data_IF_348683637298
#
_entry.id   IF_348683637298
#
_cell.length_a   1.000
_cell.length_b   1.000
_cell.length_c   1.000
_cell.angle_alpha   90.00
_cell.angle_beta   90.00
_cell.angle_gamma   90.00
#
_symmetry.space_group_name_H-M   'P 1'
#
loop_
_entity.id
_entity.type
_entity.pdbx_description
1 polymer ?
#
# COMPACT_ATOMS: atom_id res chain seq x y z
N UNK A 1 -24.17 34.11 -68.65
CA UNK A 1 -23.71 34.75 -67.42
C UNK A 1 -23.79 33.42 -66.27
N UNK A 2 -22.60 32.28 -65.63
CA UNK A 2 -21.56 32.05 -66.06
C UNK A 2 -21.52 31.00 -65.52
N UNK A 3 -20.47 30.13 -66.45
CA UNK A 3 -19.93 28.64 -65.82
C UNK A 3 -18.47 28.67 -64.95
N UNK A 4 -19.04 27.89 -64.05
CA UNK A 4 -17.90 26.54 -63.98
C UNK A 4 -18.39 25.80 -62.70
N UNK A 5 -18.17 24.40 -62.65
CA UNK A 5 -17.36 23.20 -63.56
C UNK A 5 -16.38 22.69 -62.37
N UNK A 6 -17.05 21.55 -62.30
CA UNK A 6 -15.65 20.41 -61.33
C UNK A 6 -14.70 19.89 -61.93
N UNK A 7 -13.58 19.41 -60.78
CA UNK A 7 -12.66 18.84 -61.77
C UNK A 7 -12.31 17.68 -60.74
N UNK A 8 -13.03 16.74 -61.64
CA UNK A 8 -12.40 15.36 -61.03
C UNK A 8 -10.58 15.23 -61.62
N UNK A 9 -9.86 14.59 -60.88
CA UNK A 9 -8.90 13.76 -61.16
C UNK A 9 -8.32 12.70 -60.86
N UNK A 10 -7.62 11.83 -60.91
CA UNK A 10 -7.53 10.16 -60.83
C UNK A 10 -6.28 10.69 -60.25
N UNK A 11 -6.08 8.93 -59.66
CA UNK A 11 -4.92 8.02 -59.24
C UNK A 11 -3.83 8.12 -59.43
N UNK A 12 -3.12 8.16 -58.25
CA UNK A 12 -1.64 7.59 -58.20
C UNK A 12 -1.46 6.58 -57.38
N UNK A 13 -0.99 5.41 -57.38
CA UNK A 13 -0.81 4.49 -56.52
C UNK A 13 0.65 4.23 -56.31
N UNK A 14 1.71 3.56 -55.56
CA UNK A 14 2.64 2.14 -55.12
C UNK A 14 3.84 3.07 -54.89
N UNK A 15 4.92 2.75 -54.31
CA UNK A 15 5.35 1.17 -54.04
C UNK A 15 5.44 1.04 -52.58
N UNK A 16 5.03 -0.26 -52.51
CA UNK A 16 6.09 -0.81 -51.00
C UNK A 16 7.19 -0.99 -51.47
N UNK A 17 8.31 -1.10 -50.58
CA UNK A 17 9.33 -1.36 -50.73
C UNK A 17 9.96 -2.06 -49.58
N UNK A 18 10.20 -3.60 -49.52
CA UNK A 18 10.79 -4.87 -48.93
C UNK A 18 12.27 -5.27 -49.45
N UNK A 19 12.84 -5.15 -48.25
CA UNK A 19 14.44 -5.65 -48.47
C UNK A 19 15.47 -5.50 -47.31
N UNK A 20 16.36 -6.20 -46.93
CA UNK A 20 16.52 -7.20 -46.97
C UNK A 20 17.03 -7.77 -45.19
N UNK A 21 17.34 -9.19 -44.93
CA UNK A 21 18.14 -9.52 -43.86
C UNK A 21 19.27 -10.30 -44.61
N UNK A 22 20.49 -9.93 -43.52
CA UNK A 22 21.88 -10.73 -43.53
C UNK A 22 21.75 -11.64 -42.73
N UNK A 23 21.92 -13.11 -43.68
CA UNK A 23 22.60 -14.15 -42.60
C UNK A 23 24.26 -13.77 -42.50
N UNK A 24 24.86 -14.54 -41.48
CA UNK A 24 26.64 -14.06 -41.53
C UNK A 24 27.20 -14.21 -40.10
N UNK A 25 27.61 -15.87 -40.27
CA UNK A 25 29.15 -16.67 -39.61
C UNK A 25 29.41 -15.80 -38.19
N UNK A 26 29.13 -17.25 -37.14
CA UNK A 26 30.16 -16.41 -36.09
C UNK A 26 31.43 -17.30 -36.25
N UNK A 27 32.18 -16.31 -35.53
CA UNK A 27 33.82 -18.04 -35.43
C UNK A 27 34.08 -17.66 -34.29
N UNK A 28 34.44 -19.04 -33.80
CA UNK A 28 35.35 -19.17 -32.61
C UNK A 28 36.14 -19.25 -31.42
N UNK A 29 35.96 -18.65 -30.18
CA UNK A 29 37.84 -18.58 -30.09
C UNK A 29 37.59 -19.03 -28.51
N UNK A 30 38.03 -20.43 -27.96
CA UNK A 30 38.99 -20.56 -27.00
C UNK A 30 39.70 -19.47 -25.88
N UNK A 31 40.05 -19.61 -24.72
CA UNK A 31 39.64 -20.16 -23.31
C UNK A 31 40.35 -19.49 -22.27
N UNK A 32 40.85 -19.97 -21.01
CA UNK A 32 40.13 -21.38 -20.07
C UNK A 32 39.56 -20.94 -18.54
N UNK A 33 40.22 -21.88 -17.84
CA UNK A 33 40.06 -22.20 -16.28
C UNK A 33 38.65 -21.64 -15.68
N UNK A 34 38.57 -21.89 -14.27
CA UNK A 34 39.55 -23.17 -13.50
C UNK A 34 38.24 -23.65 -12.67
N UNK A 35 38.12 -25.00 -12.90
CA UNK A 35 37.45 -25.58 -11.41
C UNK A 35 38.28 -26.78 -10.71
N UNK A 36 38.45 -27.12 -9.38
CA UNK A 36 38.58 -28.38 -8.65
C UNK A 36 37.47 -28.68 -8.04
N UNK A 37 37.63 -30.43 -8.18
CA UNK A 37 36.92 -30.94 -7.15
C UNK A 37 37.70 -31.68 -6.27
N UNK A 38 37.08 -32.52 -5.38
CA UNK A 38 37.55 -33.14 -4.18
C UNK A 38 36.92 -32.85 -2.72
N UNK A 39 36.36 -33.72 -2.16
CA UNK A 39 35.97 -35.01 -2.30
C UNK A 39 35.16 -35.77 -1.93
N UNK A 40 34.05 -36.71 -1.87
CA UNK A 40 32.88 -37.34 -0.85
C UNK A 40 33.17 -38.58 -0.46
N UNK A 41 33.27 -39.08 0.98
CA UNK A 41 33.90 -40.51 1.40
C UNK A 41 32.88 -40.50 2.31
N UNK A 42 32.39 -41.93 2.25
CA UNK A 42 31.16 -42.34 3.06
C UNK A 42 31.56 -43.77 3.95
N UNK A 43 31.28 -43.83 5.27
CA UNK A 43 31.00 -45.06 5.76
C UNK A 43 30.13 -44.77 7.40
N UNK A 44 29.64 -46.35 7.32
CA UNK A 44 28.77 -46.84 8.69
C UNK A 44 29.21 -48.05 8.86
N UNK A 45 28.74 -48.96 9.40
CA UNK A 45 28.05 -49.30 10.55
C UNK A 45 28.60 -49.40 11.84
N UNK A 46 27.70 -49.94 12.85
CA UNK A 46 28.15 -50.97 14.07
C UNK A 46 28.20 -50.58 15.41
N UNK A 47 27.34 -51.20 16.19
CA UNK A 47 27.63 -51.29 17.92
C UNK A 47 27.66 -53.12 17.87
N UNK A 48 27.85 -53.39 19.50
CA UNK A 48 26.78 -53.51 20.05
C UNK A 48 26.77 -53.52 21.76
N UNK A 49 26.12 -53.49 22.80
CA UNK A 49 25.75 -53.92 24.29
C UNK A 49 26.70 -54.81 24.47
N UNK A 50 26.19 -55.14 26.06
CA UNK A 50 24.89 -55.03 27.08
C UNK A 50 25.25 -54.53 28.38
N UNK A 51 24.46 -54.57 29.16
CA UNK A 51 24.11 -55.39 30.37
C UNK A 51 22.53 -55.08 30.95
N UNK A 52 22.03 -56.11 31.69
CA UNK A 52 20.76 -55.78 32.11
C UNK A 52 20.47 -56.28 33.95
N UNK A 53 19.95 -55.70 34.64
CA UNK A 53 19.30 -56.50 35.97
C UNK A 53 18.15 -55.80 36.18
N UNK A 54 17.11 -56.35 36.84
CA UNK A 54 16.19 -56.52 38.16
C UNK A 54 15.30 -55.53 38.44
N UNK A 55 14.35 -55.14 37.92
CA UNK A 55 13.23 -55.13 38.88
C UNK A 55 12.88 -54.84 40.49
N UNK A 56 12.49 -53.86 40.66
CA UNK A 56 11.29 -54.02 41.73
C UNK A 56 10.85 -52.68 42.04
N UNK A 57 9.09 -52.44 42.76
CA UNK A 57 8.26 -51.12 42.75
C UNK A 57 7.21 -51.66 43.80
N UNK A 58 6.29 -50.86 44.75
CA UNK A 58 6.43 -49.69 44.52
C UNK A 58 6.69 -49.12 46.31
N UNK A 59 6.23 -48.61 46.94
CA UNK A 59 5.10 -47.61 47.33
C UNK A 59 5.53 -46.03 47.67
N UNK A 60 4.07 -45.01 48.47
CA UNK A 60 3.93 -44.47 49.40
C UNK A 60 5.16 -42.88 48.93
N UNK A 61 4.00 -42.17 48.38
CA UNK A 61 3.73 -40.82 48.76
C UNK A 61 4.46 -39.81 49.68
N UNK A 62 4.96 -39.04 49.14
CA UNK A 62 4.76 -37.46 50.02
C UNK A 62 4.83 -36.19 48.81
N UNK A 63 4.24 -35.24 49.12
CA UNK A 63 3.54 -34.26 47.87
C UNK A 63 4.43 -33.39 47.13
N UNK A 64 4.16 -32.78 45.88
CA UNK A 64 4.91 -32.35 45.38
C UNK A 64 4.37 -31.19 45.53
N UNK A 65 5.37 -29.76 45.32
CA UNK A 65 4.84 -28.36 45.51
C UNK A 65 3.83 -27.71 44.51
N UNK A 66 3.09 -27.11 44.51
CA UNK A 66 2.02 -26.59 43.64
C UNK A 66 2.60 -25.93 42.53
N UNK A 67 2.25 -26.55 41.45
CA UNK A 67 2.65 -25.55 40.08
C UNK A 67 2.05 -24.34 39.74
N UNK A 68 2.88 -23.53 40.12
CA UNK A 68 2.23 -22.53 39.18
C UNK A 68 2.26 -22.05 37.89
N UNK A 69 0.64 -22.17 37.40
CA UNK A 69 0.66 -22.22 36.13
C UNK A 69 1.35 -21.54 35.10
N UNK A 70 1.70 -22.04 34.22
CA UNK A 70 2.99 -21.90 33.56
C UNK A 70 1.93 -20.45 32.48
N UNK A 71 2.86 -19.29 31.91
CA UNK A 71 2.16 -18.00 31.11
C UNK A 71 1.44 -18.49 30.30
N UNK A 72 0.41 -18.35 29.97
CA UNK A 72 -0.66 -18.41 28.98
C UNK A 72 -0.17 -17.68 27.80
N UNK A 73 0.24 -18.39 26.55
CA UNK A 73 0.58 -18.01 25.29
C UNK A 73 -0.66 -16.45 25.03
N UNK A 74 -0.03 -16.14 24.37
CA UNK A 74 -0.87 -14.69 23.72
C UNK A 74 -2.20 -15.17 23.21
N UNK A 75 -3.40 -14.47 23.74
CA UNK A 75 -4.83 -14.94 23.97
C UNK A 75 -4.91 -15.14 22.23
N UNK A 76 -5.66 -15.87 21.21
CA UNK A 76 -5.99 -15.69 20.41
C UNK A 76 -6.61 -14.54 19.89
N UNK A 77 -6.26 -14.06 18.83
CA UNK A 77 -6.62 -12.72 18.03
C UNK A 77 -8.43 -12.70 18.16
N UNK A 78 -9.15 -12.04 18.33
CA UNK A 78 -10.23 -12.32 18.12
C UNK A 78 -11.06 -12.13 16.52
N UNK A 79 -12.22 -12.93 16.18
CA UNK A 79 -12.05 -12.80 14.56
C UNK A 79 -12.46 -11.57 14.16
N UNK A 80 -12.72 -11.21 12.83
CA UNK A 80 -12.75 -10.40 12.25
C UNK A 80 -14.11 -10.22 12.45
N UNK A 81 -15.01 -8.90 12.72
CA UNK A 81 -16.25 -8.65 12.84
C UNK A 81 -17.05 -8.81 11.79
N UNK A 82 -18.35 -9.05 12.09
CA UNK A 82 -20.16 -9.13 11.43
C UNK A 82 -19.32 -8.10 10.88
N UNK A 83 -19.76 -7.88 9.21
CA UNK A 83 -19.83 -7.22 8.33
C UNK A 83 -21.40 -6.05 8.92
N UNK A 84 -21.20 -4.16 8.98
CA UNK A 84 -22.20 -3.64 8.97
C UNK A 84 -22.77 -3.19 7.79
N UNK A 85 -24.04 -2.83 8.28
CA UNK A 85 -25.06 -2.60 6.78
C UNK A 85 -24.25 -0.89 6.02
N UNK A 86 -24.46 -1.24 4.69
CA UNK A 86 -23.93 -0.08 3.67
C UNK A 86 -24.92 1.14 4.36
N UNK A 87 -24.66 2.39 4.32
CA UNK A 87 -24.29 3.67 4.70
C UNK A 87 -25.19 3.87 5.87
N UNK A 88 -25.13 3.19 6.97
CA UNK A 88 -25.56 3.00 8.27
C UNK A 88 -25.38 4.33 9.32
N UNK A 89 -26.24 5.00 9.47
CA UNK A 89 -25.74 6.21 10.14
C UNK A 89 -25.80 6.75 11.67
N UNK A 90 -24.40 6.61 12.16
CA UNK A 90 -23.96 6.41 13.69
C UNK A 90 -24.05 7.39 14.09
N UNK A 91 -23.54 7.57 15.59
CA UNK A 91 -23.61 8.82 16.55
C UNK A 91 -21.59 8.36 16.93
N UNK A 92 -20.97 9.28 16.47
CA UNK A 92 -19.77 9.33 16.93
C UNK A 92 -19.31 10.28 17.90
N UNK A 93 -18.16 10.08 18.66
CA UNK A 93 -17.40 10.95 19.56
C UNK A 93 -16.84 12.12 19.35
N UNK A 94 -17.06 13.25 19.58
CA UNK A 94 -16.94 14.99 19.26
C UNK A 94 -15.29 14.71 18.99
N UNK A 95 -14.47 14.05 19.34
CA UNK A 95 -13.12 13.78 18.89
C UNK A 95 -12.62 12.32 19.27
N UNK A 96 -11.35 12.04 18.33
CA UNK A 96 -10.58 10.55 18.90
C UNK A 96 -9.23 10.93 19.32
N UNK A 97 -9.45 11.87 19.72
CA UNK A 97 -7.69 12.37 20.69
C UNK A 97 -7.55 11.06 21.33
N UNK A 98 -8.33 10.14 21.73
CA UNK A 98 -8.28 9.24 22.80
C UNK A 98 -7.52 7.94 22.36
N UNK A 99 -7.28 8.11 20.64
CA UNK A 99 -7.00 7.23 19.49
C UNK A 99 -5.57 7.32 19.76
N UNK A 100 -4.90 8.25 19.99
CA UNK A 100 -3.48 9.05 18.99
C UNK A 100 -2.41 7.86 20.08
N UNK A 101 -1.48 7.05 19.15
CA UNK A 101 -0.45 6.84 19.31
C UNK A 101 0.26 7.61 19.89
N UNK A 102 0.40 8.47 19.59
CA UNK A 102 1.68 9.31 19.96
C UNK A 102 1.49 11.16 19.95
N UNK A 103 1.61 11.83 20.94
CA UNK A 103 1.27 12.91 20.95
C UNK A 103 1.85 13.93 20.24
N UNK A 104 0.72 14.92 19.85
CA UNK A 104 0.76 15.69 18.77
C UNK A 104 1.64 17.01 18.40
N UNK A 105 2.33 17.37 17.77
CA UNK A 105 3.35 17.99 17.48
C UNK A 105 3.39 19.87 18.91
N UNK A 106 3.62 19.45 20.26
CA UNK A 106 3.96 20.56 20.80
C UNK A 106 4.32 21.82 20.25
N UNK A 107 4.93 22.79 21.28
CA UNK A 107 5.18 23.80 20.72
C UNK A 107 6.67 23.88 21.32
N UNK A 108 7.42 23.11 21.89
CA UNK A 108 8.95 22.56 21.64
C UNK A 108 8.95 22.44 20.13
N UNK A 109 8.37 21.48 19.37
CA UNK A 109 8.94 20.31 18.11
C UNK A 109 8.35 22.08 17.15
N UNK A 110 7.28 22.54 17.55
CA UNK A 110 6.86 23.69 16.67
C UNK A 110 7.94 24.88 16.89
N UNK A 111 8.60 25.24 17.78
CA UNK A 111 9.91 25.99 17.60
C UNK A 111 10.70 25.24 16.91
N UNK A 112 11.50 24.15 17.03
CA UNK A 112 12.44 23.75 16.56
C UNK A 112 11.84 23.59 14.84
N UNK A 113 10.69 23.10 14.28
CA UNK A 113 10.58 23.46 13.09
C UNK A 113 10.71 24.48 12.58
N UNK A 114 10.10 25.82 12.82
CA UNK A 114 10.50 26.83 13.05
C UNK A 114 12.13 27.45 12.85
N UNK A 115 13.01 26.52 12.97
CA UNK A 115 14.81 26.84 13.52
C UNK A 115 15.35 26.11 12.56
N UNK A 116 14.65 24.83 12.06
CA UNK A 116 15.58 23.50 11.83
C UNK A 116 14.89 22.98 10.38
N UNK A 117 13.36 23.19 10.14
CA UNK A 117 12.79 23.25 9.29
C UNK A 117 12.59 23.24 7.50
N UNK A 118 13.37 22.94 6.91
CA UNK A 118 13.48 22.37 5.35
C UNK A 118 11.48 21.53 5.67
N UNK A 119 11.10 22.18 4.98
CA UNK A 119 9.56 21.37 4.40
C UNK A 119 9.40 20.84 3.08
N UNK A 120 10.82 21.31 2.16
CA UNK A 120 11.02 20.76 0.97
C UNK A 120 12.36 20.66 1.06
N UNK A 121 12.61 19.36 -0.16
CA UNK A 121 14.16 19.46 -0.59
C UNK A 121 14.73 20.55 -1.31
N UNK A 122 15.89 20.58 -1.10
CA UNK A 122 17.02 22.06 -1.87
C UNK A 122 16.48 21.73 -3.64
N UNK A 123 17.32 22.17 -3.76
CA UNK A 123 17.34 22.03 -5.60
C UNK A 123 18.14 20.86 -6.17
N UNK A 124 18.77 20.33 -5.47
CA UNK A 124 19.85 19.06 -5.55
C UNK A 124 18.64 17.90 -5.58
N UNK A 125 17.85 18.00 -4.08
CA UNK A 125 17.09 16.86 -4.07
C UNK A 125 15.84 17.00 -5.10
N UNK A 126 15.47 17.85 -5.45
CA UNK A 126 14.49 17.76 -6.83
C UNK A 126 15.11 17.61 -8.25
N UNK A 127 16.29 18.29 -8.70
CA UNK A 127 17.20 17.27 -9.59
C UNK A 127 16.69 16.37 -10.00
N UNK A 128 16.61 14.93 -9.95
CA UNK A 128 15.78 13.49 -10.09
C UNK A 128 14.68 14.12 -10.43
N UNK A 129 13.53 15.00 -10.65
CA UNK A 129 12.37 14.94 -10.77
C UNK A 129 11.98 14.29 -12.34
N UNK A 130 12.90 14.24 -12.95
CA UNK A 130 13.10 13.99 -14.51
C UNK A 130 13.35 12.17 -14.42
N UNK A 131 13.69 11.71 -13.79
CA UNK A 131 13.98 10.40 -13.43
C UNK A 131 12.82 9.89 -12.53
N UNK A 132 11.92 10.65 -11.77
CA UNK A 132 10.74 9.59 -11.59
C UNK A 132 10.24 8.60 -12.68
N UNK A 133 9.83 7.31 -12.10
CA UNK A 133 9.35 6.41 -12.83
C UNK A 133 7.83 6.50 -12.90
N UNK A 134 7.62 6.83 -14.29
CA UNK A 134 6.02 7.17 -15.25
C UNK A 134 5.59 6.41 -16.45
N UNK A 135 5.19 5.21 -15.93
CA UNK A 135 4.36 4.99 -17.25
C UNK A 135 3.37 4.81 -17.22
N UNK A 136 2.54 5.74 -17.98
CA UNK A 136 0.91 5.95 -18.17
C UNK A 136 0.58 4.62 -19.13
N UNK A 137 0.13 3.62 -18.32
CA UNK A 137 -0.78 2.41 -19.33
C UNK A 137 -2.39 2.06 -19.04
N UNK A 138 -3.09 1.56 -20.07
CA UNK A 138 -4.55 1.19 -20.15
C UNK A 138 -4.46 0.30 -19.36
N UNK A 139 -5.44 0.29 -18.16
CA UNK A 139 -6.10 -0.23 -16.98
C UNK A 139 -6.32 -2.10 -17.18
N UNK A 140 -5.58 -2.63 -16.74
CA UNK A 140 -5.73 -4.57 -17.17
C UNK A 140 -7.03 -4.82 -17.04
N UNK A 141 -7.75 -5.75 -18.16
CA UNK A 141 -8.53 -6.42 -18.86
C UNK A 141 -8.54 -8.04 -17.65
N UNK A 142 -9.19 -7.67 -16.15
CA UNK A 142 -9.20 -8.74 -15.44
C UNK A 142 -10.54 -9.34 -14.99
N UNK A 143 -10.98 -10.41 -14.82
CA UNK A 143 -12.48 -11.15 -14.14
C UNK A 143 -12.67 -10.63 -12.96
N UNK A 144 -13.53 -11.17 -12.31
CA UNK A 144 -13.90 -11.05 -11.06
C UNK A 144 -13.37 -11.90 -9.96
N UNK A 145 -12.61 -12.97 -10.59
CA UNK A 145 -11.01 -13.61 -9.73
C UNK A 145 -10.20 -13.10 -9.66
N UNK A 146 -9.36 -12.58 -10.73
CA UNK A 146 -8.16 -12.07 -10.71
C UNK A 146 -8.07 -10.57 -10.04
N UNK A 147 -7.32 -10.35 -9.24
CA UNK A 147 -7.05 -8.91 -8.74
C UNK A 147 -5.94 -8.40 -9.41
N UNK A 148 -5.97 -7.23 -9.45
CA UNK A 148 -5.61 -6.21 -9.69
C UNK A 148 -5.22 -4.74 -9.83
N UNK A 149 -3.91 -4.42 -9.77
CA UNK A 149 -3.50 -2.92 -8.56
C UNK A 149 -2.77 -1.85 -9.95
N UNK A 150 -3.23 -0.70 -10.05
CA UNK A 150 -2.47 0.43 -11.12
C UNK A 150 -2.42 1.57 -9.78
N UNK A 151 -1.16 2.24 -9.92
CA UNK A 151 -0.54 3.45 -9.25
C UNK A 151 -0.84 4.60 -9.73
N UNK A 152 -2.15 5.39 -9.37
CA UNK A 152 -2.41 6.51 -9.81
C UNK A 152 -1.43 7.73 -9.39
N UNK A 153 -0.45 7.62 -8.50
CA UNK A 153 0.63 8.78 -7.76
C UNK A 153 0.39 8.36 -6.63
N UNK A 154 0.71 9.21 -5.68
CA UNK A 154 0.69 9.56 -4.08
C UNK A 154 0.08 8.11 -3.36
N UNK A 155 -0.98 8.47 -2.36
CA UNK A 155 -1.91 7.10 -1.85
C UNK A 155 -2.83 6.50 -2.96
N UNK A 156 -3.26 7.31 -4.30
CA UNK A 156 -4.01 6.88 -4.95
C UNK A 156 -3.83 5.22 -5.87
N UNK A 157 -4.66 4.50 -5.40
CA UNK A 157 -4.69 3.16 -6.83
C UNK A 157 -6.17 3.08 -6.93
N UNK A 158 -5.80 2.77 -8.07
CA UNK A 158 -7.23 1.68 -8.75
C UNK A 158 -7.14 -0.02 -8.26
N UNK A 159 -8.28 -0.37 -7.88
CA UNK A 159 -7.99 -1.56 -7.45
C UNK A 159 -8.98 -2.14 -8.01
N UNK A 160 -8.64 -3.49 -9.24
CA UNK A 160 -9.53 -4.28 -9.04
C UNK A 160 -9.38 -5.39 -8.30
N UNK A 161 -10.72 -5.72 -7.39
CA UNK A 161 -10.91 -6.70 -6.84
C UNK A 161 -12.57 -7.64 -6.61
N UNK A 162 -12.48 -9.00 -6.70
CA UNK A 162 -14.05 -9.44 -6.61
C UNK A 162 -15.05 -8.64 -7.76
N UNK A 163 -14.30 -8.26 -8.67
CA UNK A 163 -15.36 -7.52 -10.03
C UNK A 163 -15.35 -6.10 -9.58
N UNK A 164 -15.04 -5.66 -8.58
CA UNK A 164 -15.76 -4.10 -8.40
C UNK A 164 -14.28 -3.35 -8.87
N UNK A 165 -14.36 -2.19 -9.02
CA UNK A 165 -13.24 -1.40 -9.26
C UNK A 165 -13.08 -0.29 -8.24
N UNK A 166 -12.50 0.02 -7.02
CA UNK A 166 -11.87 0.42 -5.77
C UNK A 166 -11.07 1.41 -6.14
N UNK A 167 -11.25 2.79 -5.54
CA UNK A 167 -9.96 3.72 -5.36
C UNK A 167 -9.74 3.90 -3.78
N UNK A 168 -8.59 4.13 -3.79
CA UNK A 168 -7.55 4.08 -2.09
C UNK A 168 -8.00 6.04 -2.62
N UNK A 169 -8.20 6.68 -1.32
CA UNK A 169 -7.38 8.36 -1.33
C UNK A 169 -7.69 8.88 -2.50
N UNK A 170 -8.84 9.21 -3.45
CA UNK A 170 -8.53 9.54 -4.64
C UNK A 170 -8.38 11.02 -5.07
N UNK A 171 -6.79 11.52 -5.36
CA UNK A 171 -6.49 12.56 -5.90
C UNK A 171 -5.68 12.94 -7.24
N UNK A 172 -7.03 13.00 -8.20
CA UNK A 172 -6.61 13.51 -9.70
C UNK A 172 -6.18 14.79 -9.68
N UNK A 173 -6.39 15.76 -8.84
CA UNK A 173 -5.97 16.94 -8.56
C UNK A 173 -4.44 17.53 -9.02
N UNK A 174 -4.15 18.81 -9.74
CA UNK A 174 -2.91 18.62 -10.00
C UNK A 174 -2.46 19.50 -8.72
N UNK A 175 -2.29 20.25 -7.63
CA UNK A 175 -2.27 20.59 -6.20
C UNK A 175 -3.53 20.21 -5.44
N UNK A 176 -2.45 19.88 -4.19
CA UNK A 176 -3.05 19.99 -2.87
C UNK A 176 -3.11 21.43 -2.19
N UNK A 177 -4.20 21.90 -1.26
CA UNK A 177 -4.29 23.07 -0.64
C UNK A 177 -2.75 23.16 0.11
N UNK A 178 -1.80 24.08 -0.10
CA UNK A 178 -0.69 24.25 0.89
C UNK A 178 0.54 23.96 0.11
N UNK A 179 0.26 22.83 -0.81
CA UNK A 179 1.38 22.43 -1.32
C UNK A 179 2.25 22.97 -3.18
N UNK A 180 2.81 22.84 -3.76
CA UNK A 180 3.45 22.98 -5.05
C UNK A 180 2.29 22.15 -6.01
N UNK A 181 2.17 22.06 -7.13
CA UNK A 181 1.93 20.94 -8.01
C UNK A 181 2.47 19.70 -7.75
N UNK A 182 1.93 18.70 -8.34
CA UNK A 182 2.16 17.28 -8.28
C UNK A 182 3.47 17.28 -9.46
N UNK A 183 4.54 16.60 -9.12
CA UNK A 183 5.79 16.78 -9.72
C UNK A 183 5.98 15.94 -10.93
N UNK A 184 4.90 14.47 -10.31
CA UNK A 184 4.52 13.57 -11.35
C UNK A 184 3.52 12.85 -11.51
N UNK A 185 3.13 13.25 -13.32
CA UNK A 185 1.53 13.08 -13.76
C UNK A 185 0.58 12.67 -13.06
N UNK A 186 -0.79 12.34 -12.94
CA UNK A 186 -1.75 11.84 -12.71
C UNK A 186 -1.21 10.61 -13.41
N UNK A 187 -0.94 9.04 -13.26
CA UNK A 187 -0.74 7.65 -14.05
C UNK A 187 -1.97 7.13 -14.46
N UNK A 188 -3.29 7.51 -14.33
CA UNK A 188 -4.62 6.99 -14.94
C UNK A 188 -5.27 7.95 -15.21
N UNK A 189 -5.53 8.44 -16.19
CA UNK A 189 -6.01 9.73 -16.49
C UNK A 189 -8.04 9.39 -16.18
N UNK A 190 -8.50 10.32 -15.66
CA UNK A 190 -9.77 9.87 -15.49
C UNK A 190 -10.84 9.67 -16.33
N UNK A 191 -11.07 9.67 -17.29
CA UNK A 191 -11.73 9.36 -18.84
C UNK A 191 -11.44 7.70 -18.89
N UNK A 192 -10.30 7.43 -18.41
CA UNK A 192 -10.25 5.81 -18.54
C UNK A 192 -10.21 5.13 -17.59
N UNK A 193 -11.08 5.88 -16.77
CA UNK A 193 -10.92 4.21 -15.99
C UNK A 193 -12.84 3.98 -16.07
N UNK A 194 -12.69 2.59 -15.33
CA UNK A 194 -14.07 1.88 -15.30
C UNK A 194 -15.44 2.69 -14.47
N UNK A 195 -16.14 2.37 -14.54
CA UNK A 195 -17.35 2.80 -13.49
C UNK A 195 -16.99 2.29 -12.05
N UNK A 196 -16.75 3.42 -11.10
CA UNK A 196 -15.82 3.26 -9.62
C UNK A 196 -16.78 2.91 -9.04
N UNK A 197 -17.33 1.78 -8.13
CA UNK A 197 -18.00 0.90 -7.75
C UNK A 197 -18.00 1.08 -5.80
N UNK A 198 -16.63 1.70 -5.80
CA UNK A 198 -16.11 1.93 -4.33
C UNK A 198 -15.09 3.01 -4.43
N UNK A 199 -14.99 3.93 -3.14
CA UNK A 199 -13.89 4.73 -2.44
C UNK A 199 -13.78 4.30 -1.05
N UNK A 200 -12.23 4.11 -0.48
CA UNK A 200 -12.07 3.97 0.70
C UNK A 200 -11.00 4.98 0.65
N UNK A 201 -11.01 5.45 2.11
CA UNK A 201 -10.81 6.86 2.49
C UNK A 201 -10.26 6.61 3.72
N UNK A 202 -8.16 6.54 3.73
CA UNK A 202 -7.78 6.28 5.29
C UNK A 202 -7.92 7.06 6.59
N UNK A 203 -7.96 8.74 6.04
CA UNK A 203 -8.03 9.81 7.02
C UNK A 203 -8.36 11.22 6.01
N UNK A 204 -8.75 12.27 6.96
CA UNK A 204 -9.05 13.07 6.21
C UNK A 204 -8.21 14.21 5.47
N UNK A 205 -6.68 14.20 5.94
CA UNK A 205 -6.02 15.20 5.22
C UNK A 205 -6.37 15.53 3.75
N UNK A 206 -5.76 16.73 3.08
CA UNK A 206 -6.22 17.18 2.20
C UNK A 206 -5.41 16.71 0.41
N UNK A 207 -4.28 15.13 0.83
CA UNK A 207 -3.47 15.12 -0.20
C UNK A 207 -4.35 13.67 -0.34
N UNK A 208 -4.94 13.25 0.46
CA UNK A 208 -5.66 11.65 0.30
C UNK A 208 -7.69 12.36 0.42
N UNK A 209 -7.59 12.75 0.79
CA UNK A 209 -9.25 13.56 0.72
C UNK A 209 -9.84 14.84 -0.25
N UNK A 210 -9.22 14.49 -1.00
CA UNK A 210 -9.63 15.93 -2.69
C UNK A 210 -11.16 15.84 -3.34
N UNK A 211 -11.63 17.08 -2.40
CA UNK A 211 -12.54 17.48 -2.77
C UNK A 211 -13.08 17.56 -4.42
N UNK A 212 -12.43 18.44 -4.69
CA UNK A 212 -12.69 18.42 -6.68
C UNK A 212 -12.60 17.07 -7.01
N UNK A 213 -11.83 16.02 -6.87
CA UNK A 213 -11.41 14.29 -7.40
C UNK A 213 -12.90 13.87 -7.04
N UNK A 214 -13.76 13.78 -5.91
CA UNK A 214 -14.41 13.25 -5.14
C UNK A 214 -15.67 14.19 -5.77
N UNK A 215 -16.06 15.20 -5.79
CA UNK A 215 -16.80 15.85 -7.21
C UNK A 215 -17.16 14.90 -8.25
N UNK A 216 -16.43 14.42 -8.98
CA UNK A 216 -16.42 13.75 -10.61
C UNK A 216 -17.28 12.65 -10.18
N UNK A 217 -17.29 11.92 -9.20
CA UNK A 217 -17.88 10.60 -8.84
C UNK A 217 -19.54 11.14 -8.78
N UNK A 218 -20.46 9.70 -8.96
CA UNK A 218 -22.04 9.87 -8.85
C UNK A 218 -22.03 10.37 -7.46
N UNK A 219 -23.10 10.23 -6.64
CA UNK A 219 -23.14 10.93 -5.20
C UNK A 219 -24.16 9.72 -4.63
N UNK A 220 -24.36 8.53 -5.42
CA UNK A 220 -24.81 7.02 -4.80
C UNK A 220 -23.67 6.46 -5.24
N UNK A 221 -22.28 6.27 -4.95
CA UNK A 221 -20.81 5.69 -5.12
C UNK A 221 -21.01 5.41 -3.84
N UNK A 222 -21.17 3.87 -3.32
CA UNK A 222 -20.26 3.70 -2.23
C UNK A 222 -18.90 4.26 -1.23
N UNK A 223 -19.19 4.81 -0.19
CA UNK A 223 -17.61 5.64 0.06
C UNK A 223 -18.08 5.11 1.70
N UNK A 224 -16.62 3.85 1.77
CA UNK A 224 -16.37 3.92 3.06
C UNK A 224 -15.22 4.51 3.94
N UNK A 225 -15.62 4.95 5.03
CA UNK A 225 -14.92 5.95 5.49
C UNK A 225 -14.10 6.31 7.60
N UNK A 226 -13.50 6.91 7.70
CA UNK A 226 -13.16 6.36 8.86
C UNK A 226 -14.33 7.31 9.57
N UNK A 227 -14.65 6.70 11.14
CA UNK A 227 -15.50 7.60 11.73
C UNK A 227 -15.45 8.77 12.40
N UNK A 228 -16.80 9.26 11.86
CA UNK A 228 -16.60 10.84 12.39
C UNK A 228 -16.39 11.55 10.73
N UNK A 229 -15.96 10.72 9.74
CA UNK A 229 -16.05 11.57 8.62
C UNK A 229 -17.48 11.95 7.30
N UNK A 230 -18.08 10.98 7.59
CA UNK A 230 -19.79 10.97 6.91
C UNK A 230 -20.17 12.13 6.91
N UNK A 231 -20.03 13.17 7.95
CA UNK A 231 -20.57 14.03 8.16
C UNK A 231 -19.76 15.34 6.65
N UNK A 232 -18.76 15.17 6.13
CA UNK A 232 -17.75 15.78 5.10
C UNK A 232 -18.60 15.60 4.50
N UNK A 233 -18.95 14.07 3.53
CA UNK A 233 -19.72 13.96 2.38
C UNK A 233 -20.91 13.91 2.31
N UNK A 234 -21.55 13.86 3.55
CA UNK A 234 -23.19 14.26 3.62
C UNK A 234 -23.35 15.40 3.18
N UNK A 235 -22.58 16.09 3.42
CA UNK A 235 -22.42 17.86 3.29
C UNK A 235 -22.58 18.14 1.64
N UNK A 236 -21.66 17.11 1.23
CA UNK A 236 -21.65 16.70 -0.43
C UNK A 236 -22.45 16.31 -1.16
N UNK A 237 -23.81 15.91 -0.44
CA UNK A 237 -24.66 15.26 -1.39
C UNK A 237 -24.53 13.60 -1.42
N UNK A 238 -22.92 12.98 -0.64
CA UNK A 238 -23.08 11.58 -1.25
C UNK A 238 -24.02 10.73 0.09
N UNK A 239 -24.76 9.94 -0.36
CA UNK A 239 -25.83 8.94 -0.34
C UNK A 239 -25.19 7.87 0.48
N UNK A 240 -24.91 6.91 0.30
CA UNK A 240 -24.05 5.67 0.58
C UNK A 240 -22.99 5.97 1.02
N UNK A 241 -22.79 5.95 2.16
CA UNK A 241 -21.62 6.62 3.52
C UNK A 241 -21.67 6.07 4.69
N UNK A 242 -20.79 4.89 4.46
CA UNK A 242 -20.44 3.58 5.76
C UNK A 242 -19.50 4.27 6.46
N UNK A 243 -19.55 4.41 7.57
CA UNK A 243 -18.27 5.08 8.78
C UNK A 243 -18.27 4.05 9.77
N UNK A 244 -16.66 3.43 9.87
CA UNK A 244 -16.54 2.41 10.41
C UNK A 244 -15.28 2.79 11.74
N UNK A 245 -15.17 2.43 12.64
CA UNK A 245 -14.19 2.39 13.95
C UNK A 245 -13.10 1.36 13.36
N UNK A 246 -12.27 0.94 14.07
CA UNK A 246 -10.88 -0.44 13.82
C UNK A 246 -11.55 -1.47 13.97
N UNK A 247 -11.19 -2.32 13.65
CA UNK A 247 -11.49 -3.91 13.22
C UNK A 247 -12.91 -3.96 12.74
N UNK A 248 -13.77 -2.87 12.68
CA UNK A 248 -15.45 -2.81 12.06
C UNK A 248 -14.87 -3.39 10.83
N UNK A 249 -16.10 -3.85 9.63
CA UNK A 249 -16.37 -3.47 8.05
C UNK A 249 -17.56 -3.85 7.75
N UNK A 250 -17.15 -3.63 6.69
CA UNK A 250 -18.88 -3.67 5.79
C UNK A 250 -18.52 -4.25 4.20
N UNK A 251 -19.39 -5.01 3.79
CA UNK A 251 -19.18 -5.57 2.46
C UNK A 251 -20.05 -5.12 1.36
N UNK A 252 -19.55 -5.33 0.25
CA UNK A 252 -20.41 -4.90 -1.21
C UNK A 252 -20.15 -5.93 -2.34
N UNK A 253 -21.03 -6.60 -3.14
CA UNK A 253 -20.97 -7.61 -3.59
C UNK A 253 -19.76 -8.77 -3.42
N UNK A 254 -20.20 -9.22 -2.26
CA UNK A 254 -19.02 -10.03 -1.33
C UNK A 254 -17.30 -9.61 -1.16
N UNK A 255 -17.00 -8.43 -1.32
CA UNK A 255 -15.70 -7.91 -1.13
C UNK A 255 -15.94 -7.23 0.11
N UNK A 256 -15.21 -7.36 0.99
CA UNK A 256 -15.28 -6.94 2.25
C UNK A 256 -14.16 -6.31 2.28
N UNK A 257 -14.97 -5.07 3.29
CA UNK A 257 -14.14 -3.90 3.69
C UNK A 257 -13.54 -3.87 5.28
N UNK A 258 -12.80 -4.30 5.36
CA UNK A 258 -12.28 -4.01 6.94
C UNK A 258 -11.50 -2.52 7.23
N UNK A 259 -11.69 -1.70 8.49
CA UNK A 259 -11.30 -0.72 8.14
C UNK A 259 -10.09 -1.37 9.60
N UNK A 260 -8.62 -0.46 9.65
CA UNK A 260 -7.52 -1.18 10.42
C UNK A 260 -7.12 0.22 11.10
N UNK A 261 -5.95 0.28 12.31
CA UNK A 261 -5.28 0.85 12.86
C UNK A 261 -4.29 1.27 11.92
N UNK A 262 -4.06 2.94 12.43
CA UNK A 262 -2.62 3.58 11.58
C UNK A 262 -2.24 4.17 13.09
N UNK A 263 -0.61 4.37 12.98
CA UNK A 263 -0.05 5.22 13.75
C UNK A 263 0.03 6.51 13.29
N UNK A 264 -1.24 7.08 13.19
CA UNK A 264 -1.18 8.54 12.31
C UNK A 264 -2.41 9.28 13.39
N UNK A 265 -3.07 10.22 12.72
CA UNK A 265 -3.71 11.46 13.51
C UNK A 265 -4.90 12.33 11.83
N UNK A 266 -5.67 13.02 12.73
CA UNK A 266 -6.64 13.64 11.44
C UNK A 266 -6.61 15.27 11.77
N UNK A 267 -6.35 16.09 9.96
CA UNK A 267 -7.22 17.36 10.54
C UNK A 267 -7.08 18.15 9.15
N UNK A 268 -8.05 18.82 9.14
CA UNK A 268 -8.71 19.53 7.57
C UNK A 268 -8.76 21.18 7.83
N UNK A 269 -9.07 21.90 9.12
CA UNK A 269 -9.19 23.24 9.41
C UNK A 269 -8.33 22.97 10.82
N UNK A 270 -8.41 24.52 11.07
CA UNK A 270 -8.20 24.74 12.95
C UNK A 270 -8.64 24.72 13.64
N UNK A 271 -9.85 23.77 13.73
CA UNK A 271 -10.79 23.23 15.06
C UNK A 271 -10.69 22.15 14.42
N UNK A 272 -10.50 21.28 13.70
CA UNK A 272 -10.66 19.48 13.32
C UNK A 272 -9.90 18.86 13.37
N UNK A 273 -8.93 19.14 14.18
CA UNK A 273 -8.43 18.05 14.69
C UNK A 273 -8.56 17.21 15.79
N UNK A 274 -8.20 15.54 14.88
CA UNK A 274 -9.11 14.32 15.57
C UNK A 274 -10.38 14.64 15.65
N UNK A 275 -11.03 14.83 14.89
CA UNK A 275 -12.73 15.19 14.53
C UNK A 275 -13.11 14.35 13.75
N UNK A 276 -12.16 12.95 13.18
CA UNK A 276 -12.88 12.17 12.37
C UNK A 276 -11.42 11.22 12.87
N UNK A 277 -11.86 9.56 13.08
CA UNK A 277 -10.56 8.81 12.62
C UNK A 277 -9.78 8.74 11.80
N UNK A 278 -9.10 7.48 11.60
CA UNK A 278 -7.70 7.81 10.58
C UNK A 278 -7.64 6.42 11.06
N UNK A 279 -6.85 5.48 9.40
CA UNK A 279 -6.64 4.33 9.16
C UNK A 279 -6.35 3.42 8.12
N UNK A 280 -5.96 2.32 8.45
CA UNK A 280 -6.14 1.36 6.96
C UNK A 280 -7.00 0.86 6.33
N UNK A 281 -6.80 0.03 5.37
CA UNK A 281 -7.90 -1.09 4.63
C UNK A 281 -7.61 -2.17 4.54
N UNK A 282 -8.11 -3.62 4.76
CA UNK A 282 -8.03 -5.09 4.59
C UNK A 282 -9.34 -4.84 3.37
N UNK A 283 -8.80 -5.19 2.05
CA UNK A 283 -10.07 -5.14 1.05
C UNK A 283 -10.06 -7.37 0.97
N UNK A 284 -10.59 -7.96 1.41
CA UNK A 284 -10.93 -9.22 1.17
C UNK A 284 -11.84 -9.67 -0.11
N UNK A 285 -11.55 -10.43 -0.77
CA UNK A 285 -12.47 -10.92 -2.44
C UNK A 285 -13.37 -11.97 -1.69
N UNK A 286 -14.33 -12.45 -2.65
CA UNK A 286 -14.86 -13.46 -2.15
C UNK A 286 -14.44 -15.05 -2.16
N UNK A 287 -12.90 -15.05 -3.09
CA UNK A 287 -11.99 -16.38 -3.06
C UNK A 287 -11.49 -16.42 -1.57
N UNK A 288 -11.48 -15.23 -1.13
CA UNK A 288 -10.39 -15.15 0.45
C UNK A 288 -8.81 -14.07 -0.20
N UNK A 289 -8.58 -13.76 -1.06
CA UNK A 289 -7.44 -13.27 -1.52
C UNK A 289 -7.27 -12.06 -0.99
N UNK A 290 -6.57 -11.14 -0.53
CA UNK A 290 -6.41 -9.72 0.35
C UNK A 290 -5.16 -8.63 -0.19
N UNK A 291 -5.52 -7.90 -0.50
CA UNK A 291 -5.10 -6.39 -0.18
C UNK A 291 -5.04 -5.77 0.82
N UNK A 292 -4.39 -5.04 1.43
CA UNK A 292 -3.71 -4.54 2.44
C UNK A 292 -3.32 -2.95 2.20
N UNK A 293 -4.35 -1.90 2.51
CA UNK A 293 -4.08 -0.42 1.87
C UNK A 293 -3.92 0.73 3.24
N UNK A 294 -2.39 0.36 3.90
CA UNK A 294 -2.09 1.19 5.51
C UNK A 294 -2.46 2.53 5.42
N UNK A 295 -2.65 3.15 4.24
CA UNK A 295 -3.00 4.92 4.35
C UNK A 295 -1.78 5.56 4.82
N UNK A 296 -2.06 6.47 5.89
CA UNK A 296 -0.56 6.88 6.10
C UNK A 296 -0.75 6.59 7.92
N UNK A 297 1.02 6.24 8.18
CA UNK A 297 1.24 5.82 9.21
C UNK A 297 2.55 5.81 9.59
N UNK A 298 3.55 6.17 10.99
CA UNK A 298 4.35 5.90 11.47
C UNK A 298 4.47 4.03 11.79
N UNK A 299 5.73 4.18 11.98
CA UNK A 299 5.92 2.50 11.97
C UNK A 299 5.42 1.93 13.40
N UNK A 300 5.17 0.64 13.83
CA UNK A 300 4.95 0.03 14.90
C UNK A 300 3.78 -0.91 15.06
N UNK A 301 3.42 -1.44 16.04
CA UNK A 301 2.62 -2.88 16.66
C UNK A 301 1.26 -2.83 15.91
N UNK A 302 0.51 -1.67 15.26
CA UNK A 302 -0.42 -2.25 14.67
C UNK A 302 -0.06 -3.17 13.55
N UNK A 303 1.35 -3.53 12.84
CA UNK A 303 1.17 -4.30 11.81
C UNK A 303 1.31 -5.57 11.72
N UNK A 304 2.27 -6.19 12.62
CA UNK A 304 1.96 -7.33 13.46
C UNK A 304 0.34 -7.62 13.49
N UNK A 305 -0.12 -6.86 14.37
CA UNK A 305 -1.60 -7.10 14.92
C UNK A 305 -2.58 -7.21 13.53
N UNK A 306 -2.28 -6.45 12.77
CA UNK A 306 -3.47 -6.93 11.54
C UNK A 306 -2.31 -8.16 10.64
N UNK A 307 -1.36 -8.52 10.80
CA UNK A 307 -1.19 -9.92 9.82
C UNK A 307 -1.50 -11.04 11.01
N UNK A 308 -1.46 -10.28 12.03
CA UNK A 308 -2.29 -12.08 13.23
C UNK A 308 -3.47 -12.00 13.04
N UNK A 309 -4.40 -11.00 12.63
CA UNK A 309 -5.79 -10.70 12.14
C UNK A 309 -6.46 -11.21 10.45
N UNK A 310 -5.38 -10.98 10.44
CA UNK A 310 -5.84 -11.07 8.42
C UNK A 310 -4.29 -11.58 8.04
N UNK A 311 -4.41 -12.85 8.44
CA UNK A 311 -2.97 -14.11 7.78
C UNK A 311 -2.94 -14.13 6.64
N UNK A 312 -1.61 -14.41 5.70
CA UNK A 312 -2.14 -14.16 4.35
C UNK A 312 -2.96 -13.06 3.47
N UNK A 313 -1.83 -11.74 3.73
CA UNK A 313 -2.15 -10.74 2.81
C UNK A 313 -1.35 -10.94 1.54
N UNK A 314 -1.98 -10.99 0.37
CA UNK A 314 -1.03 -11.21 -0.87
C UNK A 314 -0.58 -9.63 -1.23
N UNK A 315 -0.97 -8.83 -0.85
CA UNK A 315 -0.27 -7.22 -1.08
C UNK A 315 -0.42 -6.25 -0.28
N UNK A 316 0.51 -5.77 0.27
CA UNK A 316 0.35 -4.71 1.33
C UNK A 316 1.28 -3.37 0.55
N UNK A 317 -0.03 -2.25 0.38
CA UNK A 317 -0.08 -0.95 -0.39
C UNK A 317 0.56 -0.52 0.79
N UNK A 318 1.72 0.32 1.07
CA UNK A 318 2.84 1.17 2.23
C UNK A 318 3.04 2.04 1.97
N UNK A 319 2.95 3.21 2.72
CA UNK A 319 3.85 4.35 2.41
C UNK A 319 5.43 4.68 2.67
N UNK A 320 5.77 4.64 1.92
CA UNK A 320 7.61 5.38 1.72
C UNK A 320 8.12 6.41 1.64
N UNK A 321 6.99 7.52 1.67
CA UNK A 321 7.55 8.90 1.51
C UNK A 321 6.78 9.92 2.91
N UNK A 322 7.20 11.19 2.81
CA UNK A 322 6.85 12.02 3.81
C UNK A 322 7.59 11.94 4.82
N UNK A 323 8.44 10.99 5.26
CA UNK A 323 9.53 11.09 6.06
C UNK A 323 10.55 12.14 7.09
N UNK A 324 10.75 12.73 6.08
CA UNK A 324 11.98 13.72 6.64
C UNK A 324 12.10 15.46 6.82
N UNK A 325 12.08 15.88 8.05
CA UNK A 325 12.68 15.12 9.12
C UNK A 325 12.53 14.54 10.09
N UNK A 326 13.22 13.07 10.00
CA UNK A 326 12.70 11.73 10.82
C UNK A 326 12.10 12.12 12.32
N UNK A 327 12.95 13.41 13.13
CA UNK A 327 12.37 13.81 14.60
C UNK A 327 10.83 14.49 14.91
N UNK A 328 10.31 14.92 13.67
CA UNK A 328 8.94 15.28 13.25
C UNK A 328 8.33 14.34 12.73
N UNK A 329 8.44 13.54 12.15
CA UNK A 329 7.62 12.50 11.78
C UNK A 329 7.50 10.87 11.49
N UNK A 330 8.84 10.21 12.43
CA UNK A 330 9.11 9.02 12.30
C UNK A 330 7.33 8.73 13.20
N UNK A 331 6.26 9.36 14.28
CA UNK A 331 5.57 8.89 14.63
C UNK A 331 4.31 8.84 13.89
N UNK A 332 4.09 9.07 12.28
CA UNK A 332 3.26 9.62 11.81
C UNK A 332 3.50 9.03 10.44
N UNK A 333 4.78 9.07 9.67
CA UNK A 333 5.08 8.30 8.38
C UNK A 333 6.23 7.79 9.20
N UNK A 334 6.25 6.13 7.93
CA UNK A 334 7.26 5.24 7.77
C UNK A 334 8.32 5.72 7.37
N UNK A 335 9.13 5.73 7.37
CA UNK A 335 10.27 5.59 6.37
C UNK A 335 10.30 4.07 5.65
N UNK A 336 11.58 4.31 4.37
CA UNK A 336 11.61 3.19 3.17
C UNK A 336 12.03 1.55 4.13
N UNK A 337 12.56 1.67 4.85
CA UNK A 337 13.67 0.74 5.70
C UNK A 337 12.33 0.10 6.99
N UNK A 338 11.47 1.07 7.56
CA UNK A 338 10.21 0.77 8.41
C UNK A 338 9.05 0.16 7.84
N UNK A 339 8.85 0.53 6.16
CA UNK A 339 8.03 0.06 5.20
C UNK A 339 8.24 -1.41 5.30
N UNK A 340 9.36 -1.42 5.04
CA UNK A 340 9.89 -3.20 4.32
C UNK A 340 10.04 -4.06 5.54
N UNK A 341 10.24 -3.80 6.78
CA UNK A 341 9.60 -4.24 8.14
C UNK A 341 8.52 -4.53 8.30
N UNK A 342 7.59 -3.43 7.84
CA UNK A 342 5.72 -3.66 8.26
C UNK A 342 5.40 -4.46 7.10
N UNK A 343 5.91 -4.86 5.85
CA UNK A 343 5.54 -5.89 5.11
C UNK A 343 5.71 -6.96 5.52
N UNK A 344 6.85 -7.35 6.75
CA UNK A 344 7.14 -8.46 7.08
C UNK A 344 6.68 -8.96 8.40
N UNK A 345 6.41 -7.91 9.25
CA UNK A 345 5.27 -8.11 10.43
C UNK A 345 3.82 -8.14 9.85
N UNK A 346 2.90 -7.79 8.86
CA UNK A 346 1.92 -7.91 7.89
C UNK A 346 1.88 -9.81 7.48
N UNK A 347 2.96 -10.09 7.73
CA UNK A 347 2.85 -11.39 7.06
C UNK A 347 2.40 -11.33 5.59
N UNK A 348 2.92 -9.95 4.46
CA UNK A 348 2.30 -9.87 3.16
C UNK A 348 3.37 -10.76 2.32
N UNK A 349 2.64 -11.32 1.55
CA UNK A 349 3.96 -11.41 0.47
C UNK A 349 4.03 -10.92 -0.38
N UNK A 350 3.61 -9.54 -0.68
CA UNK A 350 4.28 -8.89 -1.66
C UNK A 350 4.11 -7.27 -1.01
N UNK A 351 5.11 -6.03 -1.80
CA UNK A 351 5.09 -4.91 -1.22
C UNK A 351 4.67 -3.96 -2.35
N UNK A 352 4.11 -3.20 -2.48
CA UNK A 352 3.87 -2.20 -3.33
C UNK A 352 4.00 -0.53 -2.36
N UNK A 353 5.03 -0.01 -3.03
CA UNK A 353 5.65 1.58 -2.17
C UNK A 353 4.58 2.35 -3.20
N UNK A 354 4.18 3.71 -1.74
CA UNK A 354 2.99 4.77 -2.06
C UNK A 354 3.62 5.79 -1.46
N UNK A 355 2.74 7.10 -1.75
CA UNK A 355 2.87 8.38 -1.25
C UNK A 355 4.27 8.92 -1.36
N UNK A 356 5.34 8.55 -1.82
CA UNK A 356 6.27 9.07 -2.53
C UNK A 356 6.13 9.65 -3.96
N UNK A 357 7.21 10.36 -5.01
CA UNK A 357 7.39 10.58 -5.88
C UNK A 357 6.37 11.26 -6.68
N UNK A 358 5.42 11.99 -5.84
CA UNK A 358 4.30 12.33 -6.80
C UNK A 358 3.60 14.31 -6.20
N UNK A 359 3.86 14.27 -4.54
CA UNK A 359 4.02 15.79 -4.46
C UNK A 359 5.13 15.89 -3.29
N UNK A 360 5.47 17.00 -3.47
CA UNK A 360 6.56 17.33 -2.15
C UNK A 360 6.01 18.35 -0.90
N UNK A 361 5.67 17.08 -0.15
CA UNK A 361 5.03 17.13 1.59
C UNK A 361 6.23 17.55 2.72
N UNK A 362 7.64 17.07 2.00
CA UNK A 362 8.51 16.49 3.32
C UNK A 362 10.08 17.65 2.58
N UNK A 363 11.01 16.54 3.43
CA UNK A 363 12.47 17.33 3.27
C UNK A 363 12.98 16.20 2.49
N UNK A 364 12.90 15.00 2.35
CA UNK A 364 13.64 13.91 1.37
C UNK A 364 14.13 14.24 -0.27
N UNK A 365 14.80 14.23 -0.75
CA UNK A 365 15.16 13.70 -2.21
C UNK A 365 14.11 12.81 -2.93
N UNK A 366 13.66 13.58 -3.90
CA UNK A 366 12.36 13.01 -4.48
C UNK A 366 12.55 11.29 -4.73
N UNK A 367 13.73 10.99 -5.09
CA UNK A 367 13.79 9.55 -5.70
C UNK A 367 14.52 9.23 -4.41
N UNK A 368 14.91 9.24 -3.47
CA UNK A 368 15.25 8.66 -2.52
C UNK A 368 14.63 7.51 -1.87
N UNK A 369 13.23 7.72 -1.59
CA UNK A 369 12.28 6.88 -1.61
C UNK A 369 12.51 5.35 -2.09
N UNK A 370 12.69 5.69 -3.21
CA UNK A 370 12.65 4.58 -4.01
C UNK A 370 14.47 4.15 -4.27
N UNK A 371 15.19 4.00 -4.10
CA UNK A 371 16.86 4.13 -3.61
C UNK A 371 17.03 3.42 -2.51
N UNK A 372 16.53 4.29 -1.44
CA UNK A 372 16.15 3.24 0.06
C UNK A 372 15.37 2.18 0.02
N UNK A 373 14.03 2.01 -0.06
CA UNK A 373 13.51 0.36 -0.16
C UNK A 373 13.42 -0.60 -1.08
N UNK A 374 14.30 -0.22 -2.47
CA UNK A 374 15.15 -1.42 -2.97
C UNK A 374 16.16 -1.95 -1.82
N UNK A 375 17.40 -1.23 -1.67
CA UNK A 375 18.07 -1.59 -0.92
C UNK A 375 17.81 -2.10 0.62
N UNK A 376 16.28 -1.46 1.28
CA UNK A 376 15.71 -2.13 2.22
C UNK A 376 15.53 -3.74 2.21
N UNK A 377 14.99 -4.13 0.59
CA UNK A 377 14.00 -5.12 0.70
C UNK A 377 15.47 -6.14 0.49
N UNK A 378 16.16 -5.87 -0.40
CA UNK A 378 17.42 -6.44 -0.42
C UNK A 378 18.31 -6.95 0.58
N UNK A 379 18.34 -5.96 1.60
CA UNK A 379 19.28 -6.24 3.31
C UNK A 379 18.14 -6.87 4.09
N UNK A 380 16.93 -7.29 3.36
CA UNK A 380 16.03 -7.82 4.12
C UNK A 380 16.01 -9.38 3.73
N UNK A 381 16.89 -9.37 2.25
CA UNK A 381 16.94 -11.00 1.49
C UNK A 381 15.55 -11.54 1.10
N UNK A 382 14.18 -10.25 0.36
CA UNK A 382 13.40 -10.45 0.17
C UNK A 382 13.45 -10.86 -1.26
N UNK A 383 12.33 -11.75 -2.19
CA UNK A 383 12.31 -11.81 -3.54
C UNK A 383 12.07 -10.55 -4.43
N UNK A 384 13.09 -10.56 -5.25
CA UNK A 384 12.73 -9.08 -6.07
C UNK A 384 11.40 -8.82 -7.06
N UNK A 385 11.02 -9.70 -6.72
CA UNK A 385 9.63 -9.96 -8.00
C UNK A 385 8.15 -9.48 -6.93
N UNK A 386 8.87 -9.44 -5.35
CA UNK A 386 7.57 -9.32 -4.53
C UNK A 386 7.63 -7.81 -4.35
N UNK A 387 8.54 -7.40 -4.70
CA UNK A 387 8.81 -5.60 -4.47
C UNK A 387 8.40 -5.00 -5.82
N UNK A 388 6.96 -4.60 -5.20
CA UNK A 388 6.09 -3.89 -6.38
C UNK A 388 6.71 -2.71 -6.57
N UNK A 389 7.39 -2.10 -7.21
CA UNK A 389 8.06 -0.27 -6.50
C UNK A 389 7.69 -0.18 -8.42
N UNK A 390 6.67 0.28 -8.68
CA UNK A 390 6.10 0.67 -9.79
C UNK A 390 6.06 1.66 -10.33
N UNK A 391 6.78 2.39 -11.79
CA UNK A 391 6.19 3.28 -12.24
C UNK A 391 4.41 4.22 -12.07
N UNK A 392 4.45 5.22 -11.73
CA UNK A 392 3.23 5.88 -11.96
C UNK A 392 2.73 5.49 -13.31
N UNK A 393 1.44 4.90 -13.21
CA UNK A 393 0.50 4.36 -14.68
C UNK A 393 0.66 3.48 -14.65
N UNK A 394 1.79 2.73 -13.76
CA UNK A 394 2.23 0.78 -14.16
C UNK A 394 1.39 0.24 -13.27
N UNK A 395 0.91 -0.98 -13.88
CA UNK A 395 -0.06 -2.10 -13.29
C UNK A 395 0.23 -3.37 -12.54
N UNK A 396 0.38 -3.69 -12.09
CA UNK A 396 0.26 -5.40 -11.30
C UNK A 396 -0.75 -6.19 -11.55
N UNK A 397 -0.22 -7.80 -11.67
CA UNK A 397 -1.75 -8.42 -11.06
C UNK A 397 -1.61 -9.33 -10.34
N UNK A 398 -2.46 -10.12 -9.29
CA UNK A 398 -2.56 -11.19 -8.35
C UNK A 398 -3.20 -12.26 -9.05
N UNK A 399 -2.21 -13.54 -9.08
CA UNK A 399 -2.69 -14.88 -10.42
C UNK A 399 -3.12 -15.86 -9.34
#
# INVERSE_FOLDING_TARGET
MTQQSEPTTTTTAAPTRTAPAPEGTAPTRTAPAAASAVSATARRPDAPSPVDAATLAPPSTSPSPSTSPSPSGPAPCPPPAAPRPLGERRMWPRSFHDRLTAPLPGLKALARFAREGAVRPDKEGLADIPLLPCEPGPLPRVDARTVAVTWAGHASWVVRIGGLTVLTDPVWSRRIIGTPARITPVGVPWSALPPVDAVVISHNHYDHLDAPTLRRLPRDTPVFVPAGLGRWFRRRRFTRVTELDWWEAAELSGVRFDFVPAHHWSKRTLTDTCRSLWGGWVLTAPDGQRVHFAGDTGYGHWFSRIGARYPGIDLALLPIGAYDPRWWLSDVHCDPEEAVQAAQDLGARRMAPMHWGTFVLSAEPVLEPLIRVRAAWEKAGLPREDLWDLPVGASRVLD
#
